data_IF_952334507064
#
_entry.id   IF_952334507064
#
_cell.length_a   1.000
_cell.length_b   1.000
_cell.length_c   1.000
_cell.angle_alpha   90.00
_cell.angle_beta   90.00
_cell.angle_gamma   90.00
#
_symmetry.space_group_name_H-M   'P 1'
#
loop_
_entity.id
_entity.type
_entity.pdbx_description
1 polymer ?
#
# COMPACT_ATOMS: atom_id res chain seq x y z
N UNK A 1 47.00 6.86 -3.31
CA UNK A 1 46.66 7.26 -1.94
C UNK A 1 46.78 6.50 -1.13
N UNK A 2 48.06 6.11 -0.28
CA UNK A 2 48.21 5.92 1.22
C UNK A 2 47.08 6.55 2.48
N UNK A 3 45.93 6.13 2.34
CA UNK A 3 45.23 6.23 3.49
C UNK A 3 45.10 5.32 4.47
N UNK A 4 46.72 4.93 5.07
CA UNK A 4 47.00 4.21 5.95
C UNK A 4 47.18 5.45 7.47
N UNK A 5 46.09 5.25 8.08
CA UNK A 5 46.53 5.87 9.43
C UNK A 5 45.32 6.50 10.24
N UNK A 6 45.83 7.59 11.14
CA UNK A 6 44.56 8.08 11.78
C UNK A 6 43.48 8.87 11.33
N UNK A 7 43.84 9.06 10.04
CA UNK A 7 43.06 10.40 9.00
C UNK A 7 42.06 9.00 8.47
N UNK A 8 42.44 8.19 7.69
CA UNK A 8 41.77 6.91 6.94
C UNK A 8 40.14 6.72 8.00
N UNK A 9 40.91 6.26 9.55
CA UNK A 9 40.21 5.81 10.75
C UNK A 9 38.90 6.74 11.39
N UNK A 10 39.19 8.23 10.87
CA UNK A 10 38.59 9.23 11.06
C UNK A 10 37.41 9.21 9.87
N UNK A 11 38.41 9.24 8.99
CA UNK A 11 37.33 9.55 7.98
C UNK A 11 36.35 8.57 7.51
N UNK A 12 36.57 6.97 8.01
CA UNK A 12 36.09 6.00 7.85
C UNK A 12 34.50 6.26 8.99
N UNK A 13 34.70 6.93 10.40
CA UNK A 13 33.53 6.79 11.59
C UNK A 13 32.60 8.29 10.76
N UNK A 14 33.17 9.42 10.06
CA UNK A 14 32.78 9.92 9.94
C UNK A 14 31.64 10.13 8.70
N UNK A 15 32.22 9.40 7.90
CA UNK A 15 31.24 8.78 6.55
C UNK A 15 29.98 7.78 7.12
N UNK A 16 30.36 6.68 8.54
CA UNK A 16 29.80 6.18 8.92
C UNK A 16 28.45 6.68 9.68
N UNK A 17 29.26 7.92 10.43
CA UNK A 17 28.24 8.40 11.02
C UNK A 17 27.46 9.42 10.14
N UNK A 18 27.96 10.06 8.85
CA UNK A 18 26.75 10.46 7.68
C UNK A 18 25.67 9.45 7.65
N UNK A 19 26.16 8.50 6.98
CA UNK A 19 25.53 7.22 6.55
C UNK A 19 24.16 7.12 7.95
N UNK A 20 24.47 6.82 9.03
CA UNK A 20 23.42 6.79 10.59
C UNK A 20 22.51 7.67 10.44
N UNK A 21 22.85 8.99 9.87
CA UNK A 21 22.16 10.62 9.84
C UNK A 21 21.09 10.37 8.97
N UNK A 22 21.72 10.02 7.39
CA UNK A 22 20.26 9.36 6.20
C UNK A 22 19.94 8.65 6.77
N UNK A 23 20.26 7.36 7.32
CA UNK A 23 19.02 6.08 7.03
C UNK A 23 18.24 6.39 8.32
N UNK A 24 18.49 7.10 9.53
CA UNK A 24 17.67 7.77 11.00
C UNK A 24 17.23 8.34 10.61
N UNK A 25 17.04 9.29 9.70
CA UNK A 25 16.27 10.74 8.95
C UNK A 25 15.07 9.75 7.87
N UNK A 26 15.33 9.28 7.30
CA UNK A 26 14.14 8.26 6.34
C UNK A 26 13.64 7.24 7.83
N UNK A 27 13.89 6.42 8.15
CA UNK A 27 12.94 5.94 9.25
C UNK A 27 12.28 6.85 10.51
N UNK A 28 12.67 8.32 10.26
CA UNK A 28 11.76 9.28 11.32
C UNK A 28 10.98 10.01 10.14
N UNK A 29 11.03 9.99 9.08
CA UNK A 29 9.71 10.61 8.30
C UNK A 29 8.55 9.42 8.30
N UNK A 30 8.97 8.25 7.80
CA UNK A 30 8.37 7.22 8.18
C UNK A 30 7.16 6.94 9.31
N UNK A 31 7.82 7.31 10.28
CA UNK A 31 7.31 7.23 11.61
C UNK A 31 6.46 8.66 12.25
N UNK A 32 6.73 9.67 11.40
CA UNK A 32 5.89 10.76 12.54
C UNK A 32 4.64 10.65 12.47
N UNK A 33 3.96 11.63 12.77
CA UNK A 33 2.41 12.35 12.82
C UNK A 33 2.21 13.15 12.01
N UNK A 34 2.09 13.01 10.90
CA UNK A 34 2.15 14.22 9.38
C UNK A 34 1.47 15.51 10.09
N UNK A 35 -0.33 15.10 10.77
CA UNK A 35 -1.15 16.27 10.74
C UNK A 35 -0.64 17.01 12.25
N UNK A 36 0.29 16.52 12.91
CA UNK A 36 1.24 17.03 14.04
C UNK A 36 2.01 18.31 13.42
N UNK A 37 2.59 17.83 12.04
CA UNK A 37 3.83 18.59 11.65
C UNK A 37 3.18 19.83 10.97
N UNK A 38 1.96 19.11 9.94
CA UNK A 38 1.04 20.30 9.81
C UNK A 38 0.54 21.46 10.10
N UNK A 39 0.42 21.12 11.37
CA UNK A 39 -0.32 21.99 12.31
C UNK A 39 0.92 22.55 12.40
N UNK A 40 1.96 22.60 13.00
CA UNK A 40 2.94 23.01 13.76
C UNK A 40 3.70 24.16 12.33
N UNK A 41 3.59 23.69 11.15
CA UNK A 41 3.97 24.33 10.15
C UNK A 41 3.11 25.76 9.56
N UNK A 42 1.56 25.29 10.09
CA UNK A 42 0.89 26.39 9.07
C UNK A 42 0.78 27.63 10.63
N UNK A 43 0.25 27.07 11.97
CA UNK A 43 -0.49 27.59 13.32
C UNK A 43 1.13 28.72 13.81
N UNK A 44 2.37 27.79 13.97
CA UNK A 44 3.44 28.39 14.94
C UNK A 44 4.49 28.96 13.74
N UNK A 45 4.19 28.59 12.13
CA UNK A 45 5.05 28.83 11.32
C UNK A 45 6.69 28.84 11.36
N UNK A 46 6.66 27.34 12.25
CA UNK A 46 8.51 27.01 12.30
C UNK A 46 9.17 26.67 11.46
N UNK A 47 10.33 27.13 10.97
CA UNK A 47 10.77 27.60 9.67
C UNK A 47 10.69 25.25 9.79
N UNK A 48 11.39 24.83 10.65
CA UNK A 48 11.65 23.14 10.40
C UNK A 48 10.49 22.87 10.15
N UNK A 49 9.78 22.83 11.13
CA UNK A 49 8.00 22.16 10.18
C UNK A 49 7.82 22.31 9.04
N UNK A 50 8.02 23.60 8.31
CA UNK A 50 7.35 24.09 7.32
C UNK A 50 8.28 23.40 5.86
N UNK A 51 9.63 22.89 6.26
CA UNK A 51 10.75 21.97 5.53
C UNK A 51 10.02 20.59 5.18
N UNK A 52 9.81 20.35 6.78
CA UNK A 52 9.19 18.75 6.59
C UNK A 52 7.99 19.04 6.15
N UNK A 53 6.66 19.53 6.18
CA UNK A 53 5.80 19.28 5.49
C UNK A 53 6.25 19.48 4.06
N UNK A 54 7.34 20.13 3.12
CA UNK A 54 7.17 20.27 2.39
C UNK A 54 8.32 19.18 1.34
N UNK A 55 8.43 18.47 2.60
CA UNK A 55 9.34 17.08 1.77
C UNK A 55 8.04 16.00 2.41
N UNK A 56 7.15 16.03 3.23
CA UNK A 56 6.25 15.06 3.13
C UNK A 56 4.94 14.55 2.03
N UNK A 57 4.98 15.90 1.92
CA UNK A 57 3.86 16.65 0.61
C UNK A 57 4.51 16.06 -0.97
N UNK A 58 6.13 15.90 -0.74
CA UNK A 58 6.79 15.71 -2.17
C UNK A 58 7.45 14.31 -1.98
N UNK A 59 7.17 13.83 -1.53
CA UNK A 59 8.42 12.52 -1.07
C UNK A 59 9.25 12.27 -1.69
N UNK A 60 8.51 11.65 -3.31
CA UNK A 60 9.40 10.93 -3.94
C UNK A 60 11.07 12.07 -4.82
N UNK A 61 10.96 13.25 -4.23
CA UNK A 61 12.00 13.62 -4.53
C UNK A 61 12.82 13.99 -3.54
N UNK A 62 12.58 13.96 -1.94
CA UNK A 62 13.76 13.42 -0.96
C UNK A 62 13.95 11.99 -0.48
N UNK A 63 13.02 11.41 -0.96
CA UNK A 63 13.55 9.55 -1.20
C UNK A 63 14.41 8.97 -2.08
N UNK A 64 14.77 10.14 -2.92
CA UNK A 64 15.30 9.32 -4.31
C UNK A 64 16.68 10.27 -3.55
N UNK A 65 16.39 11.28 -3.19
CA UNK A 65 17.97 12.18 -2.61
C UNK A 65 18.57 11.45 -2.29
N UNK A 66 17.73 10.87 -0.82
CA UNK A 66 18.24 10.44 0.25
C UNK A 66 18.94 9.08 0.17
N UNK A 67 17.98 8.24 -0.61
CA UNK A 67 18.46 6.63 -1.64
C UNK A 67 20.26 7.03 -2.21
N UNK A 68 19.78 8.33 -2.93
CA UNK A 68 21.53 8.08 -3.96
C UNK A 68 22.80 8.74 -3.39
N UNK A 69 22.18 9.63 -1.90
CA UNK A 69 23.11 9.53 -0.96
C UNK A 69 23.94 8.52 -0.06
N UNK A 70 22.52 7.63 0.27
CA UNK A 70 23.28 6.58 0.78
C UNK A 70 24.19 5.82 0.14
N UNK A 71 23.40 5.47 -1.53
CA UNK A 71 24.38 4.64 -2.33
C UNK A 71 25.49 5.44 -2.36
N UNK A 72 25.84 6.52 -2.52
CA UNK A 72 27.26 7.29 -3.28
C UNK A 72 28.11 6.69 -1.88
N UNK A 73 27.88 7.03 -0.38
CA UNK A 73 28.83 7.01 0.72
C UNK A 73 29.12 5.60 0.79
N UNK A 74 28.32 4.75 0.40
CA UNK A 74 28.29 2.86 0.91
C UNK A 74 29.56 2.83 -0.78
N UNK A 75 29.21 3.19 -1.75
CA UNK A 75 30.00 3.18 -2.72
C UNK A 75 31.64 3.58 -2.18
N UNK A 76 31.43 4.75 -1.58
CA UNK A 76 32.82 5.27 -1.17
C UNK A 76 33.12 4.63 0.03
N UNK A 77 32.97 4.05 0.87
CA UNK A 77 33.14 3.00 1.78
C UNK A 77 33.53 1.69 1.72
N UNK A 78 33.32 1.11 0.33
CA UNK A 78 33.44 0.28 -0.29
C UNK A 78 34.63 0.17 -1.24
N UNK A 79 35.11 1.34 -1.60
CA UNK A 79 36.25 1.60 -2.41
C UNK A 79 37.20 2.00 -2.01
N UNK A 80 37.04 2.56 -0.89
CA UNK A 80 38.11 2.97 -0.42
C UNK A 80 38.63 2.44 1.13
N UNK A 81 38.21 1.39 1.75
CA UNK A 81 38.24 0.68 2.84
C UNK A 81 38.05 -0.74 2.64
N UNK A 82 37.62 -1.03 1.78
CA UNK A 82 37.74 -2.66 1.60
C UNK A 82 39.28 -3.50 1.65
N UNK A 83 39.96 -2.58 0.76
CA UNK A 83 41.39 -2.71 0.68
C UNK A 83 42.37 -2.56 2.02
N UNK A 84 41.84 -1.40 2.98
CA UNK A 84 42.57 -1.40 3.82
C UNK A 84 42.19 -2.62 5.17
N UNK A 85 40.57 -3.59 5.02
CA UNK A 85 40.34 -4.35 5.80
C UNK A 85 40.80 -5.37 4.86
N UNK A 86 41.20 -5.88 4.20
CA UNK A 86 41.65 -7.05 3.28
C UNK A 86 42.93 -7.01 4.04
N UNK A 87 43.72 -6.20 3.77
CA UNK A 87 45.17 -6.10 4.35
C UNK A 87 45.39 -6.40 6.03
N UNK A 88 44.60 -5.67 6.46
CA UNK A 88 44.53 -5.47 7.97
C UNK A 88 43.95 -7.29 8.61
N UNK A 89 42.99 -7.84 7.68
CA UNK A 89 42.97 -9.27 7.63
C UNK A 89 44.07 -9.92 7.62
N UNK A 90 44.44 -10.18 6.68
CA UNK A 90 45.26 -10.65 5.72
C UNK A 90 46.47 -10.94 6.77
N UNK A 91 46.89 -9.65 7.15
CA UNK A 91 48.13 -9.36 8.43
C UNK A 91 48.10 -10.52 9.48
N UNK A 92 46.87 -10.33 10.01
CA UNK A 92 46.21 -11.14 11.06
C UNK A 92 46.18 -12.43 11.15
N UNK A 93 45.77 -12.65 10.24
CA UNK A 93 45.66 -14.31 9.52
C UNK A 93 47.06 -14.93 9.77
N UNK A 94 48.43 -14.32 8.69
CA UNK A 94 49.21 -14.87 9.14
C UNK A 94 49.90 -14.74 10.24
N UNK A 95 49.70 -14.43 11.82
CA UNK A 95 50.36 -14.04 12.65
C UNK A 95 49.65 -14.99 13.61
N UNK A 96 48.19 -16.08 13.39
CA UNK A 96 47.71 -16.31 14.28
C UNK A 96 48.21 -17.82 13.87
N UNK A 97 48.51 -18.60 15.16
CA UNK A 97 48.55 -20.41 15.51
C UNK A 97 47.82 -20.92 15.93
N UNK A 98 46.95 -21.26 14.88
CA UNK A 98 46.00 -22.88 15.56
C UNK A 98 46.50 -24.06 15.47
N UNK A 99 46.19 -23.92 17.52
CA UNK A 99 46.72 -25.69 17.66
C UNK A 99 48.47 -26.15 17.01
N UNK A 100 49.31 -25.26 17.09
CA UNK A 100 50.48 -25.68 16.58
C UNK A 100 51.01 -25.74 14.90
N UNK A 101 50.01 -25.56 14.21
CA UNK A 101 50.27 -25.29 13.02
C UNK A 101 49.84 -23.57 12.69
N UNK A 102 51.01 -23.03 12.08
CA UNK A 102 51.44 -21.85 11.80
C UNK A 102 50.32 -22.13 10.34
N UNK A 103 49.60 -20.53 10.05
CA UNK A 103 49.10 -20.33 8.66
C UNK A 103 50.10 -20.02 7.96
N UNK A 104 50.97 -20.06 8.22
CA UNK A 104 52.35 -20.00 7.28
C UNK A 104 52.51 -20.94 5.90
N UNK A 105 51.87 -22.44 6.22
CA UNK A 105 51.82 -23.41 5.86
C UNK A 105 51.04 -23.20 4.56
N UNK A 106 49.91 -22.62 4.32
CA UNK A 106 48.94 -22.39 3.46
C UNK A 106 49.18 -21.82 2.37
N UNK A 107 48.78 -21.93 1.24
CA UNK A 107 49.16 -21.87 0.03
C UNK A 107 48.43 -20.14 -0.02
N UNK A 108 49.08 -19.19 -0.37
CA UNK A 108 48.78 -17.74 0.01
C UNK A 108 47.44 -17.43 -1.01
N UNK A 109 47.16 -18.02 -1.89
CA UNK A 109 45.68 -18.09 -2.62
C UNK A 109 44.63 -18.23 -2.20
N UNK A 110 44.53 -19.30 -1.06
CA UNK A 110 43.95 -19.63 -0.36
C UNK A 110 43.74 -18.57 1.17
N UNK A 111 44.70 -18.30 1.59
CA UNK A 111 44.57 -17.20 2.40
C UNK A 111 43.89 -15.64 2.34
N UNK A 112 44.31 -15.30 1.19
CA UNK A 112 44.10 -13.87 0.79
C UNK A 112 42.37 -14.25 0.40
N UNK A 113 41.88 -14.85 -0.52
CA UNK A 113 40.75 -15.78 -0.10
C UNK A 113 39.85 -15.68 0.74
N UNK A 114 40.18 -16.38 1.74
CA UNK A 114 39.19 -16.10 2.98
C UNK A 114 39.79 -14.96 3.97
N UNK A 115 40.61 -14.22 3.65
CA UNK A 115 40.52 -12.75 4.17
C UNK A 115 39.82 -11.55 3.63
N UNK A 116 39.15 -11.94 2.00
CA UNK A 116 38.89 -11.31 1.53
C UNK A 116 37.57 -11.24 1.70
N UNK A 117 37.08 -12.39 2.08
CA UNK A 117 35.09 -12.90 2.41
C UNK A 117 35.34 -12.52 4.06
N UNK A 118 35.95 -13.02 4.86
CA UNK A 118 36.34 -12.14 6.27
C UNK A 118 36.06 -10.72 6.15
N UNK A 119 36.79 -10.05 5.01
CA UNK A 119 36.65 -8.58 5.13
C UNK A 119 35.03 -7.89 4.58
N UNK A 120 34.65 -9.00 3.45
CA UNK A 120 33.01 -8.16 3.47
C UNK A 120 32.40 -8.65 4.30
N UNK A 121 32.42 -9.72 5.14
CA UNK A 121 31.24 -9.86 6.23
C UNK A 121 31.23 -9.20 7.40
N UNK A 122 33.02 -9.05 7.43
CA UNK A 122 32.95 -7.34 8.91
C UNK A 122 32.40 -6.22 8.29
N UNK A 123 32.98 -5.88 7.25
CA UNK A 123 32.48 -4.87 6.28
C UNK A 123 30.79 -4.27 6.60
N UNK A 124 30.17 -5.58 5.86
CA UNK A 124 28.67 -5.71 6.07
C UNK A 124 28.51 -5.68 7.36
N UNK A 125 28.91 -6.15 8.06
CA UNK A 125 28.22 -6.06 9.33
C UNK A 125 28.33 -4.83 10.68
N UNK A 126 29.43 -4.41 9.88
CA UNK A 126 29.42 -3.01 10.98
C UNK A 126 28.63 -2.47 10.03
N UNK A 127 28.36 -1.76 8.64
CA UNK A 127 27.16 -1.07 8.14
C UNK A 127 26.40 -1.44 8.40
N UNK A 128 25.81 -2.61 8.06
CA UNK A 128 24.38 -2.88 8.75
C UNK A 128 24.01 -2.52 9.55
N UNK A 129 24.85 -2.94 11.13
CA UNK A 129 24.76 -2.72 12.33
C UNK A 129 24.39 -1.16 12.54
N UNK A 130 25.73 -0.64 12.36
CA UNK A 130 25.89 0.56 13.20
C UNK A 130 25.38 1.66 11.89
N UNK A 131 25.08 1.68 10.69
CA UNK A 131 24.64 2.35 9.53
C UNK A 131 23.25 2.31 9.34
N UNK A 132 22.95 0.85 9.73
CA UNK A 132 21.26 1.05 8.87
C UNK A 132 20.35 0.92 10.72
N UNK A 133 20.51 -0.34 11.07
CA UNK A 133 20.02 -0.80 12.19
C UNK A 133 19.85 -0.32 13.65
N UNK A 134 20.52 0.28 13.89
CA UNK A 134 20.74 0.86 14.90
C UNK A 134 19.51 2.53 14.98
N UNK A 135 20.42 2.96 14.10
CA UNK A 135 19.81 4.42 13.68
C UNK A 135 18.57 4.66 13.54
N UNK A 136 17.74 3.45 12.53
CA UNK A 136 17.12 3.43 12.29
C UNK A 136 15.62 2.91 13.40
N UNK A 137 16.29 1.87 14.38
CA UNK A 137 15.63 1.70 15.64
C UNK A 137 15.83 3.02 16.47
N UNK A 138 16.49 4.01 16.67
CA UNK A 138 16.80 5.29 17.58
C UNK A 138 15.69 5.98 17.13
N UNK A 139 15.50 6.47 15.43
CA UNK A 139 14.91 7.40 14.90
C UNK A 139 13.55 6.99 14.96
N UNK A 140 12.99 5.64 14.61
CA UNK A 140 11.59 5.04 14.84
C UNK A 140 10.98 5.30 16.68
N UNK A 141 11.77 5.34 17.30
CA UNK A 141 11.20 5.80 18.81
C UNK A 141 11.00 6.68 19.25
N UNK A 142 11.92 7.99 18.55
CA UNK A 142 11.85 9.65 18.73
C UNK A 142 11.79 10.09 17.85
N UNK A 143 11.07 9.76 16.78
CA UNK A 143 10.79 10.14 15.27
C UNK A 143 10.83 11.39 15.05
N UNK A 144 10.36 12.48 15.75
CA UNK A 144 10.19 13.90 15.95
C UNK A 144 11.94 14.44 16.10
N UNK A 145 12.55 14.36 17.54
CA UNK A 145 13.97 14.53 17.55
C UNK A 145 14.90 14.27 16.37
N UNK A 146 14.43 13.57 15.71
CA UNK A 146 15.47 12.94 14.86
C UNK A 146 15.68 13.76 13.60
N UNK A 147 13.68 13.86 13.27
CA UNK A 147 13.40 14.76 11.87
C UNK A 147 13.67 16.59 12.28
N UNK A 148 13.62 16.98 13.24
CA UNK A 148 13.79 18.45 13.71
C UNK A 148 15.41 18.38 13.84
N UNK A 149 16.22 17.55 14.07
CA UNK A 149 18.04 17.39 13.89
C UNK A 149 18.17 17.51 12.67
N UNK A 150 17.52 16.40 12.02
CA UNK A 150 18.33 16.73 10.45
C UNK A 150 17.35 16.85 9.32
N UNK A 151 16.51 17.34 9.33
CA UNK A 151 16.11 18.40 8.29
C UNK A 151 17.30 20.03 8.07
N UNK A 152 17.54 20.11 8.81
CA UNK A 152 18.15 21.45 8.09
C UNK A 152 19.29 20.96 6.75
N UNK A 153 20.08 20.27 7.16
CA UNK A 153 21.36 19.74 6.68
C UNK A 153 20.69 18.72 5.40
N UNK A 154 19.36 17.86 5.31
CA UNK A 154 18.83 17.26 4.77
C UNK A 154 18.67 18.13 3.67
N UNK A 155 17.75 18.93 3.89
CA UNK A 155 17.29 19.93 3.02
C UNK A 155 18.09 20.46 2.10
N UNK A 156 19.28 21.42 2.57
CA UNK A 156 20.31 21.44 1.88
C UNK A 156 20.60 20.94 0.60
N UNK A 157 21.46 19.41 1.13
CA UNK A 157 21.65 18.36 0.29
C UNK A 157 20.47 18.27 -0.42
N UNK A 158 19.34 18.42 -0.26
CA UNK A 158 18.15 17.58 -0.97
C UNK A 158 18.32 18.90 -2.60
N UNK A 159 18.42 19.94 -2.10
CA UNK A 159 18.12 20.94 -2.73
C UNK A 159 19.50 21.02 -3.85
N UNK A 160 20.76 21.09 -3.15
CA UNK A 160 21.98 20.51 -4.23
C UNK A 160 21.84 20.02 -4.76
N UNK A 161 21.40 18.86 -4.48
CA UNK A 161 21.52 17.39 -5.74
C UNK A 161 20.10 16.85 -6.18
N UNK A 162 19.10 17.90 -5.61
CA UNK A 162 18.06 18.10 -7.12
C UNK A 162 18.34 17.98 -8.62
N UNK A 163 19.14 18.95 -9.24
CA UNK A 163 19.50 18.16 -11.13
C UNK A 163 20.12 16.76 -11.21
N UNK A 164 20.85 16.30 -10.50
CA UNK A 164 21.18 14.82 -10.57
C UNK A 164 20.06 14.22 -10.14
N UNK A 165 19.11 14.15 -9.19
CA UNK A 165 17.95 13.17 -8.88
C UNK A 165 16.73 13.65 -9.89
N UNK A 166 16.88 14.57 -10.71
CA UNK A 166 16.04 14.82 -11.79
C UNK A 166 16.44 14.45 -12.95
N UNK A 167 18.08 13.78 -13.08
CA UNK A 167 18.85 13.31 -14.12
C UNK A 167 18.50 11.85 -13.89
N UNK A 168 18.76 11.72 -12.36
CA UNK A 168 17.77 9.62 -12.32
C UNK A 168 16.47 9.39 -12.70
N UNK A 169 15.65 10.50 -12.57
CA UNK A 169 14.39 10.08 -12.53
C UNK A 169 14.21 10.16 -13.96
N UNK A 170 14.45 11.29 -14.47
CA UNK A 170 14.37 11.57 -16.34
C UNK A 170 14.56 10.10 -16.86
N UNK A 171 15.76 9.39 -16.54
CA UNK A 171 16.27 8.19 -17.27
C UNK A 171 15.57 7.28 -17.19
N UNK A 172 15.16 7.10 -15.74
CA UNK A 172 14.26 5.52 -15.15
C UNK A 172 12.35 5.85 -15.94
N UNK A 173 12.37 6.91 -16.00
CA UNK A 173 10.86 7.53 -16.77
C UNK A 173 11.54 6.68 -18.09
N UNK A 174 12.52 7.37 -18.55
CA UNK A 174 12.70 7.09 -19.88
C UNK A 174 12.52 5.19 -20.66
N UNK A 175 13.45 4.65 -19.54
CA UNK A 175 13.33 3.01 -19.21
C UNK A 175 11.83 2.06 -19.38
N UNK A 176 10.80 2.94 -18.14
CA UNK A 176 9.69 2.74 -18.26
C UNK A 176 9.00 2.95 -19.38
N UNK A 177 8.71 3.56 -19.63
CA UNK A 177 8.52 4.15 -21.22
C UNK A 177 8.93 3.19 -21.96
N UNK A 178 9.77 2.75 -22.82
CA UNK A 178 10.28 1.97 -23.31
C UNK A 178 9.49 0.47 -23.02
N UNK A 179 9.51 0.10 -21.56
CA UNK A 179 8.85 -1.36 -21.02
C UNK A 179 7.13 -1.06 -21.54
N UNK A 180 6.47 0.13 -21.49
CA UNK A 180 5.38 0.28 -21.96
C UNK A 180 4.58 0.81 -20.76
N UNK A 181 5.29 0.69 -19.35
CA UNK A 181 4.79 1.72 -18.42
C UNK A 181 4.78 2.79 -18.53
N UNK A 182 3.04 3.42 -18.85
CA UNK A 182 2.50 4.89 -18.55
C UNK A 182 2.78 4.93 -17.02
N UNK A 183 3.23 6.00 -16.66
CA UNK A 183 3.16 6.54 -15.59
C UNK A 183 1.86 7.42 -15.71
N UNK A 184 0.48 6.79 -15.12
CA UNK A 184 -0.26 7.83 -14.93
C UNK A 184 -0.74 7.66 -14.11
N UNK A 185 -0.12 6.77 -12.87
CA UNK A 185 -0.49 7.21 -11.04
C UNK A 185 0.33 8.40 -10.69
N UNK A 186 -0.39 9.30 -10.27
CA UNK A 186 0.90 10.02 -9.26
C UNK A 186 1.19 8.59 -8.15
N UNK A 187 2.31 9.01 -7.84
CA UNK A 187 2.96 8.21 -7.13
C UNK A 187 2.55 8.31 -5.54
N UNK A 188 1.17 8.88 -4.77
CA UNK A 188 0.50 9.31 -4.08
C UNK A 188 -1.00 8.49 -4.15
N UNK A 189 -1.90 8.04 -5.18
CA UNK A 189 -2.76 7.80 -5.10
C UNK A 189 -3.09 6.44 -4.59
N UNK A 190 -3.47 6.28 -3.29
CA UNK A 190 -3.66 5.42 -2.17
C UNK A 190 -4.66 4.59 -3.24
N UNK A 191 -5.00 3.21 -3.64
CA UNK A 191 -5.65 1.93 -3.97
C UNK A 191 -6.25 1.63 -3.27
N UNK A 192 -7.52 1.05 -3.86
CA UNK A 192 -8.61 0.66 -3.08
C UNK A 192 -8.14 -1.19 -2.16
N UNK A 193 -7.02 -1.47 -3.02
CA UNK A 193 -6.55 -2.54 -2.72
C UNK A 193 -5.65 -2.22 -1.33
N UNK A 194 -4.81 -0.96 -1.54
CA UNK A 194 -4.02 -0.82 -0.71
C UNK A 194 -4.34 -0.31 0.95
N UNK A 195 -5.97 0.10 1.03
CA UNK A 195 -6.67 0.72 1.92
C UNK A 195 -6.95 -0.74 2.84
N UNK A 196 -7.70 -1.99 1.79
CA UNK A 196 -7.94 -2.99 2.40
C UNK A 196 -6.93 -3.73 2.84
N UNK A 197 -5.45 -4.09 2.44
CA UNK A 197 -4.52 -4.40 2.94
C UNK A 197 -4.16 -3.49 4.43
N UNK A 198 -4.09 -2.09 4.37
CA UNK A 198 -4.05 -1.63 5.48
C UNK A 198 -5.01 -2.07 6.70
N UNK A 199 -6.54 -2.16 5.93
CA UNK A 199 -7.54 -2.84 7.47
C UNK A 199 -6.87 -3.98 7.79
N UNK A 200 -6.75 -4.76 6.69
CA UNK A 200 -6.35 -6.09 7.15
C UNK A 200 -5.18 -6.25 8.41
N UNK A 201 -4.06 -5.58 7.59
CA UNK A 201 -2.70 -5.55 9.02
C UNK A 201 -3.03 -4.97 10.51
N UNK A 202 -4.59 -3.73 10.52
CA UNK A 202 -4.93 -3.82 11.71
C UNK A 202 -5.62 -4.60 12.36
N UNK A 203 -6.28 -5.49 11.74
CA UNK A 203 -6.68 -6.75 12.30
C UNK A 203 -5.98 -7.74 12.77
N UNK A 204 -4.86 -8.36 11.82
CA UNK A 204 -3.66 -8.80 12.51
C UNK A 204 -2.92 -8.21 13.60
N UNK A 205 -3.10 -6.86 13.78
CA UNK A 205 -2.45 -6.37 15.00
C UNK A 205 -3.41 -6.44 16.21
N UNK A 206 -4.63 -6.66 15.80
CA UNK A 206 -5.61 -6.53 17.15
C UNK A 206 -6.13 -5.23 17.62
N UNK A 207 -5.79 -4.26 16.25
CA UNK A 207 -6.49 -2.35 16.75
C UNK A 207 -7.75 -2.94 15.78
N UNK A 208 -7.94 -3.29 15.12
CA UNK A 208 -9.85 -3.40 14.47
C UNK A 208 -10.21 -4.66 14.50
N UNK A 209 -11.84 -4.86 14.82
CA UNK A 209 -12.12 -6.26 15.11
C UNK A 209 -12.70 -6.39 13.91
N UNK A 210 -12.93 -7.66 13.60
CA UNK A 210 -13.04 -9.12 12.39
C UNK A 210 -14.10 -8.36 11.79
N UNK A 211 -15.23 -7.88 12.26
CA UNK A 211 -16.41 -7.55 12.42
C UNK A 211 -16.52 -6.05 11.26
N UNK A 212 -15.36 -5.31 11.85
CA UNK A 212 -14.91 -3.98 11.29
C UNK A 212 -14.51 -4.29 9.54
N UNK A 213 -13.59 -5.23 9.94
CA UNK A 213 -12.78 -5.07 8.61
C UNK A 213 -13.61 -5.88 7.27
N UNK A 214 -14.49 -6.90 8.06
CA UNK A 214 -15.54 -7.12 7.26
C UNK A 214 -16.52 -6.24 6.68
N UNK A 215 -16.86 -5.07 7.21
CA UNK A 215 -17.42 -4.42 6.66
C UNK A 215 -17.02 -2.87 5.99
N UNK A 216 -16.10 -3.09 6.02
CA UNK A 216 -15.21 -1.78 5.07
C UNK A 216 -14.89 -2.84 3.79
N UNK A 217 -14.46 -4.33 3.92
CA UNK A 217 -14.46 -4.77 2.95
C UNK A 217 -15.77 -4.70 1.50
N UNK A 218 -17.08 -5.09 2.72
CA UNK A 218 -18.26 -5.05 2.26
C UNK A 218 -18.71 -3.62 1.43
N UNK A 219 -18.06 -2.37 2.37
CA UNK A 219 -18.64 -1.32 1.41
C UNK A 219 -17.95 -1.08 0.10
N UNK A 220 -16.39 -1.53 -0.19
CA UNK A 220 -15.91 -1.67 -1.88
C UNK A 220 -16.27 -2.12 -2.15
N UNK A 221 -16.99 -3.60 -2.30
CA UNK A 221 -18.30 -4.38 -2.93
C UNK A 221 -19.23 -4.11 -3.35
N UNK A 222 -19.97 -3.31 -2.58
CA UNK A 222 -21.58 -2.38 -2.66
C UNK A 222 -21.17 -1.61 -3.92
N UNK A 223 -20.02 -0.79 -4.16
CA UNK A 223 -19.56 0.06 -4.99
C UNK A 223 -20.03 -0.45 -6.75
N UNK A 224 -19.20 -1.69 -6.49
CA UNK A 224 -18.84 -2.31 -7.54
C UNK A 224 -20.50 -3.50 -8.10
N UNK A 225 -21.45 -3.30 -6.73
CA UNK A 225 -22.50 -4.24 -7.42
C UNK A 225 -23.64 -3.77 -8.39
N UNK A 226 -24.20 -4.58 -9.35
CA UNK A 226 -25.06 -4.00 -10.53
C UNK A 226 -26.24 -4.93 -10.24
N UNK A 227 -27.34 -4.30 -10.72
CA UNK A 227 -29.08 -4.79 -10.33
C UNK A 227 -28.53 -6.26 -11.07
N UNK A 228 -28.18 -6.81 -11.90
CA UNK A 228 -27.82 -7.92 -12.28
C UNK A 228 -27.32 -9.01 -11.08
N UNK A 229 -26.46 -8.39 -10.25
CA UNK A 229 -25.82 -9.33 -9.21
C UNK A 229 -27.13 -9.83 -7.92
N UNK A 230 -27.90 -9.18 -8.19
CA UNK A 230 -29.09 -9.05 -7.15
C UNK A 230 -30.49 -9.51 -7.56
N UNK A 231 -30.53 -9.77 -8.87
CA UNK A 231 -31.74 -9.76 -9.54
C UNK A 231 -31.89 -11.26 -9.50
N UNK A 232 -33.71 -11.26 -9.78
CA UNK A 232 -33.71 -13.00 -10.23
C UNK A 232 -34.01 -12.95 -11.60
N UNK A 233 -33.12 -13.77 -11.86
CA UNK A 233 -32.68 -14.57 -12.89
C UNK A 233 -33.99 -15.19 -13.89
N UNK A 234 -34.06 -14.64 -15.18
CA UNK A 234 -35.75 -15.42 -15.88
C UNK A 234 -36.10 -16.11 -15.89
N UNK A 235 -35.43 -17.28 -15.51
CA UNK A 235 -35.76 -18.60 -15.32
C UNK A 235 -36.37 -19.13 -14.12
N UNK A 236 -36.07 -18.23 -13.08
CA UNK A 236 -36.44 -18.37 -11.74
C UNK A 236 -37.07 -17.17 -11.64
N UNK A 237 -37.86 -16.20 -11.86
CA UNK A 237 -39.11 -15.88 -11.97
C UNK A 237 -40.68 -16.33 -12.54
N UNK A 238 -41.03 -16.26 -11.31
CA UNK A 238 -42.54 -16.74 -10.96
C UNK A 238 -43.30 -15.56 -11.36
N UNK A 239 -43.92 -15.50 -12.78
CA UNK A 239 -44.99 -14.99 -13.10
C UNK A 239 -46.56 -14.88 -13.21
N UNK A 240 -47.32 -14.37 -13.67
CA UNK A 240 -48.42 -14.54 -13.95
C UNK A 240 -49.30 -14.45 -15.63
N UNK A 241 -50.37 -14.89 -16.23
CA UNK A 241 -50.26 -14.92 -17.21
C UNK A 241 -51.66 -13.78 -17.28
N UNK A 242 -51.51 -12.41 -17.89
CA UNK A 242 -52.83 -11.58 -17.94
C UNK A 242 -53.98 -11.99 -18.34
N UNK A 243 -54.04 -13.23 -18.84
CA UNK A 243 -55.32 -14.00 -19.25
C UNK A 243 -55.82 -14.44 -18.28
N UNK A 244 -54.90 -14.87 -16.87
CA UNK A 244 -55.48 -15.58 -16.02
C UNK A 244 -56.89 -15.15 -15.50
N UNK A 245 -57.63 -15.67 -14.41
CA UNK A 245 -58.80 -14.92 -14.07
C UNK A 245 -58.24 -14.45 -12.56
N UNK A 246 -58.51 -13.70 -11.80
CA UNK A 246 -58.25 -13.12 -10.80
C UNK A 246 -58.44 -14.64 -9.41
N UNK A 247 -59.78 -15.43 -9.77
CA UNK A 247 -60.01 -16.32 -9.01
C UNK A 247 -58.44 -17.41 -8.60
N UNK A 248 -58.09 -17.65 -9.99
CA UNK A 248 -57.22 -18.36 -10.01
C UNK A 248 -56.05 -18.29 -9.82
N UNK A 249 -55.85 -16.75 -9.92
CA UNK A 249 -54.38 -16.02 -9.74
C UNK A 249 -54.01 -16.15 -8.53
N UNK A 250 -55.56 -15.92 -7.63
CA UNK A 250 -55.32 -15.43 -6.24
C UNK A 250 -54.56 -17.08 -5.55
N UNK A 251 -55.56 -18.19 -5.87
CA UNK A 251 -54.96 -19.63 -5.32
C UNK A 251 -53.39 -19.67 -6.12
N UNK A 252 -53.27 -19.51 -6.93
CA UNK A 252 -51.93 -19.50 -7.34
C UNK A 252 -50.67 -18.66 -6.56
N UNK A 253 -51.06 -17.65 -6.28
CA UNK A 253 -50.56 -16.57 -5.39
C UNK A 253 -50.52 -17.10 -3.61
N UNK A 254 -51.31 -17.31 -3.51
CA UNK A 254 -51.86 -18.03 -2.39
C UNK A 254 -50.54 -19.34 -1.79
N UNK A 255 -50.84 -20.41 -2.61
CA UNK A 255 -49.90 -21.54 -2.81
C UNK A 255 -48.53 -20.90 -3.23
N UNK A 256 -47.65 -19.98 -3.24
CA UNK A 256 -46.46 -19.41 -3.55
C UNK A 256 -45.92 -18.70 -2.02
N UNK A 257 -44.68 -18.57 -2.54
CA UNK A 257 -44.10 -17.91 -1.37
C UNK A 257 -43.95 -16.15 -1.42
N UNK A 258 -44.44 -15.52 -2.75
CA UNK A 258 -44.19 -14.36 -2.76
C UNK A 258 -45.44 -13.59 -2.90
N UNK A 259 -45.37 -11.83 -2.40
CA UNK A 259 -45.94 -10.84 -2.08
C UNK A 259 -46.62 -10.27 -3.22
N UNK A 260 -45.79 -9.84 -4.46
CA UNK A 260 -45.65 -9.37 -5.50
C UNK A 260 -45.35 -10.83 -6.81
N UNK A 261 -46.26 -10.50 -7.71
CA UNK A 261 -46.28 -11.47 -9.29
C UNK A 261 -45.88 -10.59 -10.28
N UNK A 262 -45.16 -10.06 -11.45
CA UNK A 262 -45.15 -10.02 -12.22
C UNK A 262 -46.30 -10.42 -12.95
N UNK A 263 -47.15 -9.67 -14.22
CA UNK A 263 -48.21 -9.80 -14.85
C UNK A 263 -47.65 -10.05 -16.60
N UNK A 264 -47.64 -10.75 -16.95
CA UNK A 264 -47.39 -11.00 -18.86
C UNK A 264 -48.29 -11.11 -19.47
N UNK A 265 -47.86 -10.68 -20.84
CA UNK A 265 -49.00 -10.73 -22.03
C UNK A 265 -48.47 -11.93 -23.04
N UNK A 266 -48.39 -12.81 -23.51
CA UNK A 266 -48.01 -13.35 -24.34
C UNK A 266 -47.07 -13.92 -23.85
N UNK A 267 -45.63 -13.51 -23.56
CA UNK A 267 -44.81 -13.95 -22.83
C UNK A 267 -43.69 -13.81 -22.07
N UNK A 268 -43.16 -14.05 -21.11
CA UNK A 268 -42.36 -13.52 -19.90
C UNK A 268 -41.48 -12.62 -20.19
N UNK A 269 -41.17 -11.84 -21.36
CA UNK A 269 -40.64 -10.80 -21.75
C UNK A 269 -41.41 -9.48 -22.02
N UNK A 270 -42.97 -9.72 -22.05
CA UNK A 270 -43.31 -8.41 -22.34
C UNK A 270 -44.46 -8.82 -20.51
N UNK A 271 -43.85 -8.07 -19.94
CA UNK A 271 -44.50 -7.66 -18.65
C UNK A 271 -44.94 -5.96 -18.76
N UNK A 272 -46.72 -6.53 -18.46
CA UNK A 272 -47.50 -5.53 -18.07
C UNK A 272 -48.21 -4.81 -16.89
N UNK A 273 -47.28 -5.33 -15.98
CA UNK A 273 -47.78 -4.71 -14.68
C UNK A 273 -46.79 -6.03 -13.20
N UNK A 274 -47.16 -5.23 -12.37
CA UNK A 274 -47.19 -5.97 -10.94
C UNK A 274 -48.42 -6.46 -10.27
N UNK A 275 -48.85 -7.55 -10.16
CA UNK A 275 -49.89 -7.70 -8.90
C UNK A 275 -49.79 -8.20 -7.23
N UNK A 276 -50.27 -7.11 -6.93
CA UNK A 276 -49.93 -7.43 -5.49
C UNK A 276 -50.97 -8.09 -4.53
N UNK A 277 -50.74 -9.22 -3.63
CA UNK A 277 -51.65 -10.76 -3.43
C UNK A 277 -52.36 -9.22 -2.25
N UNK A 278 -52.18 -8.66 -2.03
CA UNK A 278 -53.31 -7.59 -1.22
C UNK A 278 -54.20 -6.82 -1.88
N UNK A 279 -53.32 -6.66 -3.09
CA UNK A 279 -54.70 -5.13 -3.94
C UNK A 279 -55.50 -6.73 -4.77
N UNK A 280 -55.14 -8.00 -4.64
CA UNK A 280 -56.06 -9.06 -5.28
C UNK A 280 -57.42 -9.52 -4.47
N UNK A 281 -56.70 -9.35 -3.18
CA UNK A 281 -57.49 -9.76 -2.11
C UNK A 281 -58.24 -8.67 -2.10
N UNK A 282 -57.94 -7.43 -2.06
CA UNK A 282 -59.22 -6.37 -1.96
C UNK A 282 -60.03 -6.55 -3.58
N UNK A 283 -59.70 -7.04 -4.22
CA UNK A 283 -60.68 -6.91 -5.71
C UNK A 283 -61.59 -8.45 -5.69
N UNK A 284 -61.19 -9.14 -4.82
CA UNK A 284 -62.04 -10.08 -4.40
C UNK A 284 -62.96 -10.15 -3.19
N UNK A 285 -62.82 -9.14 -2.21
CA UNK A 285 -63.83 -8.81 -1.25
C UNK A 285 -65.09 -7.82 -1.73
N UNK A 286 -64.20 -6.83 -2.89
CA UNK A 286 -64.77 -5.73 -2.84
C UNK A 286 -65.98 -5.60 -4.20
N UNK A 287 -65.87 -6.89 -5.28
CA UNK A 287 -66.87 -7.34 -5.94
C UNK A 287 -66.75 -7.83 -6.85
N UNK A 288 -67.89 -8.21 -8.11
CA UNK A 288 -67.84 -9.65 -8.66
C UNK A 288 -66.55 -9.50 -10.03
N UNK A 289 -65.25 -9.54 -9.78
CA UNK A 289 -64.74 -9.39 -10.45
C UNK A 289 -63.47 -10.97 -10.28
N UNK A 290 -64.12 -11.24 -9.89
CA UNK A 290 -63.52 -13.09 -9.61
C UNK A 290 -63.28 -13.53 -11.23
N UNK A 291 -64.12 -13.27 -11.79
CA UNK A 291 -64.27 -14.33 -13.21
C UNK A 291 -63.34 -12.99 -14.50
N UNK A 292 -63.31 -11.94 -13.94
CA UNK A 292 -62.21 -11.34 -15.08
C UNK A 292 -60.89 -11.49 -15.28
N UNK A 293 -60.45 -11.26 -16.33
CA UNK A 293 -58.58 -11.44 -16.55
C UNK A 293 -58.02 -10.38 -15.90
N UNK A 294 -56.63 -10.76 -15.26
CA UNK A 294 -55.90 -10.13 -14.64
C UNK A 294 -55.44 -9.16 -15.18
N UNK A 295 -55.02 -9.12 -16.53
CA UNK A 295 -54.88 -7.91 -17.45
C UNK A 295 -55.75 -6.71 -17.49
N UNK A 296 -57.54 -6.88 -17.26
CA UNK A 296 -58.36 -6.36 -16.99
C UNK A 296 -58.46 -5.29 -15.84
N UNK A 297 -57.69 -5.51 -14.49
CA UNK A 297 -58.08 -4.85 -13.39
C UNK A 297 -57.49 -3.18 -13.53
N UNK A 298 -57.90 -2.30 -12.93
CA UNK A 298 -57.59 -1.46 -12.43
C UNK A 298 -56.81 -1.55 -11.70
N UNK A 299 -55.08 -0.84 -11.57
CA UNK A 299 -54.33 -0.96 -10.86
C UNK A 299 -52.93 -2.09 -10.47
N UNK A 300 -52.97 -2.62 -11.56
CA UNK A 300 -51.50 -3.20 -12.53
C UNK A 300 -50.47 -2.24 -12.07
N UNK A 301 -49.71 -2.11 -11.30
CA UNK A 301 -48.68 -0.97 -10.79
C UNK A 301 -47.42 -1.66 -12.33
N UNK A 302 -47.18 -0.91 -13.20
CA UNK A 302 -45.87 -0.96 -13.88
C UNK A 302 -44.70 -0.30 -13.20
N UNK A 303 -44.49 0.34 -12.29
CA UNK A 303 -43.37 0.74 -11.80
C UNK A 303 -43.64 0.26 -10.44
N UNK A 304 -41.96 0.22 -9.66
CA UNK A 304 -42.11 0.40 -8.27
C UNK A 304 -41.59 1.63 -7.78
N UNK A 305 -41.39 2.35 -8.37
CA UNK A 305 -40.87 3.56 -8.44
C UNK A 305 -42.07 4.28 -7.27
N UNK A 306 -43.18 4.03 -7.67
CA UNK A 306 -44.87 5.09 -7.20
C UNK A 306 -44.68 3.96 -5.75
N UNK A 307 -43.96 2.63 -5.09
CA UNK A 307 -44.31 2.33 -3.69
C UNK A 307 -43.72 2.84 -2.84
#
# INVERSE_FOLDING_TARGET
MDMSGPVAIFLFFLLLLVDMFFYGFDAAIDNLNEKEILHKAEEEKDRRSMRLSEMISRPGIYINTVQLVITLINILMGAFYLNIWLQTIDKGLHVINVGGMSLENVPTGVLSGIATVLSFIAMIYILLTFGVLIPRKMASRQPEKWAYACIDPIYIITRLLAPLTGLVNLTAKGILFLFGVRNNTDENDVTEEEIINMVQEGHEQGVIQASEAEMISNIFEYGDKEAQDIMTHRGSIVAIDGETKLKDAIASMLGGKNSRYPVYEENIDHIIGILHLKDAMRFHISDDKLDLPIAKLDGLLLSLIHI
#
